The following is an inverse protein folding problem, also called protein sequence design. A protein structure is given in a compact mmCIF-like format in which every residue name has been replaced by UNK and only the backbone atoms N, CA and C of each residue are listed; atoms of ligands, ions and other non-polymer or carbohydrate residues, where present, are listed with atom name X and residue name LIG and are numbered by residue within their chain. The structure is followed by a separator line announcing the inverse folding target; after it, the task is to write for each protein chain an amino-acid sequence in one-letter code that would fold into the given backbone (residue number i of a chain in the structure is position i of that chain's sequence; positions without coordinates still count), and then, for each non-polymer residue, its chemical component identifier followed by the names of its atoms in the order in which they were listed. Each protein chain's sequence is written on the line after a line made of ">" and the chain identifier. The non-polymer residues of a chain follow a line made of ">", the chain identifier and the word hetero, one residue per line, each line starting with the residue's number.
data_IF_022412645387
#
_entry.id   IF_022412645387
#
_cell.length_a   1.000
_cell.length_b   1.000
_cell.length_c   1.000
_cell.angle_alpha   90.00
_cell.angle_beta   90.00
_cell.angle_gamma   90.00
#
_symmetry.space_group_name_H-M   'P 1'
#
loop_
_entity.id
_entity.type
_entity.pdbx_description
1 polymer ?
#
# COMPACT_ATOMS: atom_id res chain seq x y z
N UNK A 1 3.60 13.94 22.19
CA UNK A 1 3.82 14.15 20.52
C UNK A 1 2.58 13.57 19.64
N UNK A 2 2.05 13.90 18.95
CA UNK A 2 1.41 13.02 18.00
C UNK A 2 1.96 13.01 16.52
N UNK A 3 1.76 11.98 16.13
CA UNK A 3 2.38 11.14 14.98
C UNK A 3 1.32 11.45 13.84
N UNK A 4 1.91 12.08 12.65
CA UNK A 4 0.94 11.84 11.22
C UNK A 4 1.31 11.40 10.50
N UNK A 5 0.25 10.15 9.86
CA UNK A 5 -0.02 9.38 9.22
C UNK A 5 -0.95 9.48 7.99
N UNK A 6 0.34 9.11 6.73
CA UNK A 6 -0.90 9.46 5.07
C UNK A 6 -0.73 8.04 5.21
N UNK A 7 -2.02 7.23 4.79
CA UNK A 7 -2.55 6.00 4.48
C UNK A 7 -2.68 6.48 2.93
N UNK A 8 -1.70 5.78 1.75
CA UNK A 8 -2.65 5.67 0.32
C UNK A 8 -3.00 4.00 0.07
N UNK A 9 -3.99 4.07 -0.44
CA UNK A 9 -4.54 2.66 -0.73
C UNK A 9 -5.22 1.75 0.48
N UNK A 10 -5.56 2.19 1.01
CA UNK A 10 -6.11 1.30 2.12
C UNK A 10 -7.50 0.15 1.87
N UNK A 11 -7.01 -0.73 1.36
CA UNK A 11 -7.78 -1.88 0.76
C UNK A 11 -7.84 -2.87 1.79
N UNK A 12 -9.31 -2.77 1.83
CA UNK A 12 -10.23 -3.42 2.94
C UNK A 12 -10.20 -3.24 3.85
N UNK A 13 -10.37 -1.51 4.35
CA UNK A 13 -10.48 -0.46 5.28
C UNK A 13 -9.58 -0.99 6.60
N UNK A 14 -7.83 -1.60 6.52
CA UNK A 14 -7.30 -1.85 7.83
C UNK A 14 -6.75 -0.87 8.57
N UNK A 15 -6.37 0.40 7.81
CA UNK A 15 -6.05 1.30 8.56
C UNK A 15 -7.26 2.80 9.06
N UNK A 16 -8.36 2.37 8.77
CA UNK A 16 -9.80 2.61 8.78
C UNK A 16 -9.82 1.53 10.74
N UNK A 17 -9.61 0.50 10.66
CA UNK A 17 -10.14 -0.18 11.88
C UNK A 17 -8.83 -0.09 13.00
N UNK A 18 -7.46 0.53 12.26
CA UNK A 18 -6.25 0.15 13.44
C UNK A 18 -6.61 2.22 13.76
N UNK A 19 -7.46 3.10 12.80
CA UNK A 19 -7.48 4.07 13.63
C UNK A 19 -8.29 4.21 14.80
N UNK A 20 -9.24 3.45 14.77
CA UNK A 20 -9.93 3.26 16.02
C UNK A 20 -9.52 3.00 17.39
N UNK A 21 -8.07 2.26 17.16
CA UNK A 21 -7.56 1.85 18.40
C UNK A 21 -6.28 2.48 18.87
N UNK A 22 -5.79 3.24 17.49
CA UNK A 22 -4.45 4.28 17.76
C UNK A 22 -4.86 5.34 18.89
N UNK A 23 -4.20 5.83 19.58
CA UNK A 23 -4.05 6.67 20.71
C UNK A 23 -3.62 8.08 20.17
N UNK A 24 -2.18 8.25 19.86
CA UNK A 24 -0.87 8.95 19.40
C UNK A 24 -0.60 9.26 18.11
N UNK A 25 -1.46 8.80 16.99
CA UNK A 25 -1.67 9.02 15.66
C UNK A 25 -2.93 9.09 15.43
N UNK A 26 -2.47 10.43 14.30
CA UNK A 26 -3.57 10.80 13.36
C UNK A 26 -3.26 10.30 12.23
N UNK A 27 -4.10 9.44 11.15
CA UNK A 27 -4.30 8.51 10.34
C UNK A 27 -5.22 9.57 9.49
N UNK A 28 -4.61 9.68 7.89
CA UNK A 28 -5.17 10.43 7.06
C UNK A 28 -5.47 9.11 5.77
N UNK A 29 -6.21 8.94 5.60
CA UNK A 29 -6.36 8.43 4.45
C UNK A 29 -7.09 8.51 3.23
N UNK A 30 -6.11 8.26 1.98
CA UNK A 30 -6.49 8.95 0.85
C UNK A 30 -6.93 7.51 0.03
N UNK A 31 -7.92 7.24 -0.65
CA UNK A 31 -7.81 5.85 -1.68
C UNK A 31 -8.33 6.27 -3.34
N UNK A 32 -7.82 5.59 -3.76
CA UNK A 32 -8.25 5.89 -5.52
C UNK A 32 -9.99 5.79 -5.82
N UNK A 33 -10.48 6.08 -6.74
CA UNK A 33 -11.89 6.51 -7.13
C UNK A 33 -12.83 5.16 -7.25
N UNK A 34 -14.25 5.49 -6.51
CA UNK A 34 -14.52 4.09 -6.31
C UNK A 34 -14.76 3.05 -7.86
N UNK A 35 -14.62 3.73 -8.83
CA UNK A 35 -15.35 3.08 -10.53
C UNK A 35 -14.49 2.15 -10.55
N UNK A 36 -13.14 1.98 -10.44
CA UNK A 36 -12.37 1.33 -11.07
C UNK A 36 -11.65 -0.29 -10.17
N UNK A 37 -12.11 -0.12 -8.12
CA UNK A 37 -11.29 -1.31 -7.51
C UNK A 37 -12.52 -2.55 -7.18
N UNK A 38 -14.09 -2.50 -7.82
CA UNK A 38 -14.68 -3.49 -7.72
C UNK A 38 -15.05 -4.06 -6.85
N UNK A 39 -14.52 -4.38 -5.34
CA UNK A 39 -14.47 -5.03 -4.61
C UNK A 39 -14.58 -4.56 -2.95
N UNK A 40 -14.43 -3.48 -2.96
CA UNK A 40 -14.47 -2.93 -1.41
C UNK A 40 -15.16 -1.89 -1.31
N UNK A 41 -16.43 -1.70 -0.87
CA UNK A 41 -17.08 -0.66 -0.31
C UNK A 41 -16.42 0.20 0.39
N UNK A 42 -15.89 1.65 0.30
CA UNK A 42 -15.07 2.30 1.38
C UNK A 42 -16.41 2.89 1.72
N UNK A 43 -15.83 3.46 2.91
CA UNK A 43 -17.14 4.36 3.68
C UNK A 43 -16.99 6.02 3.38
N UNK A 44 -18.29 6.14 3.31
CA UNK A 44 -18.31 8.07 2.31
C UNK A 44 -17.20 9.04 3.17
N UNK A 45 -16.72 8.75 4.15
CA UNK A 45 -15.79 9.49 4.66
C UNK A 45 -13.99 9.50 4.37
N UNK A 46 -13.87 8.87 3.53
CA UNK A 46 -12.59 8.35 2.90
C UNK A 46 -12.80 9.78 1.57
N UNK A 47 -11.18 10.13 2.18
CA UNK A 47 -10.75 11.38 0.94
C UNK A 47 -10.11 10.05 -0.59
N UNK A 48 -10.83 10.83 -1.33
CA UNK A 48 -10.27 9.94 -2.67
C UNK A 48 -9.63 10.81 -3.71
N UNK A 49 -8.68 10.10 -4.62
CA UNK A 49 -7.86 10.92 -5.58
C UNK A 49 -9.15 11.40 -6.67
N UNK A 50 -8.89 12.31 -7.61
CA UNK A 50 -9.96 12.73 -8.50
C UNK A 50 -9.99 11.17 -9.67
N UNK A 51 -8.77 11.16 -9.92
CA UNK A 51 -8.82 10.12 -11.24
C UNK A 51 -7.69 9.23 -11.05
N UNK A 52 -7.50 8.25 -11.97
CA UNK A 52 -6.56 7.42 -11.81
C UNK A 52 -4.96 7.82 -12.60
N UNK A 53 -4.86 8.91 -12.96
CA UNK A 53 -4.03 9.26 -13.52
C UNK A 53 -2.85 9.96 -12.78
N UNK A 54 -1.82 9.13 -12.62
CA UNK A 54 -0.30 8.87 -11.45
C UNK A 54 0.12 10.18 -11.29
N UNK A 55 0.46 10.71 -12.48
CA UNK A 55 0.54 12.66 -12.14
C UNK A 55 -0.26 13.22 -11.35
N UNK A 56 -1.07 13.27 -11.46
CA UNK A 56 -2.24 14.23 -10.86
C UNK A 56 -2.53 13.58 -9.04
N UNK A 57 -2.36 12.32 -9.45
CA UNK A 57 -1.80 11.67 -7.74
C UNK A 57 -1.07 12.20 -7.15
N UNK A 58 0.12 12.17 -8.00
CA UNK A 58 1.37 12.46 -7.48
C UNK A 58 1.22 14.49 -6.93
N UNK A 59 0.52 15.14 -7.55
CA UNK A 59 0.46 16.09 -7.62
C UNK A 59 -0.20 16.67 -6.34
N UNK A 60 -1.28 15.94 -6.45
CA UNK A 60 -1.83 15.91 -4.73
C UNK A 60 -1.48 15.59 -3.45
N UNK A 61 -0.74 14.80 -3.37
CA UNK A 61 0.43 14.18 -2.64
C UNK A 61 1.15 15.28 -2.10
N UNK A 62 1.66 15.98 -3.06
CA UNK A 62 2.90 16.29 -3.17
C UNK A 62 2.13 17.98 -2.30
N UNK A 63 1.28 18.47 -2.47
CA UNK A 63 0.99 19.41 -1.65
C UNK A 63 0.29 19.13 -0.71
N UNK A 64 0.38 18.16 0.14
CA UNK A 64 -0.04 17.65 1.45
C UNK A 64 1.22 16.90 2.61
N UNK A 65 2.03 16.18 1.75
CA UNK A 65 3.25 15.70 2.05
C UNK A 65 3.98 16.08 3.12
N UNK A 66 4.13 17.35 3.30
CA UNK A 66 5.11 18.10 4.69
C UNK A 66 3.56 18.35 6.04
N UNK A 67 2.73 17.42 6.03
CA UNK A 67 2.07 17.30 7.02
C UNK A 67 2.07 16.12 7.91
N UNK A 68 2.95 15.11 7.37
CA UNK A 68 2.98 13.96 7.43
C UNK A 68 4.27 13.48 7.88
N UNK A 69 4.38 12.57 8.66
CA UNK A 69 5.46 11.97 9.43
C UNK A 69 5.87 10.58 8.81
N UNK A 70 5.26 9.97 8.07
CA UNK A 70 5.55 8.64 7.47
C UNK A 70 3.99 8.50 6.21
N UNK A 71 4.31 7.94 5.51
CA UNK A 71 3.60 7.26 4.80
C UNK A 71 3.31 5.58 4.95
N UNK A 72 1.96 5.25 4.91
CA UNK A 72 1.91 3.70 5.01
C UNK A 72 1.18 3.77 3.62
N UNK A 73 1.63 2.67 2.44
CA UNK A 73 1.20 2.62 1.37
C UNK A 73 0.77 0.88 1.28
N UNK A 74 -0.36 0.78 0.31
CA UNK A 74 -1.35 -0.60 -0.18
C UNK A 74 -0.78 -0.73 -1.67
N UNK A 75 -0.44 -1.71 -2.24
CA UNK A 75 -0.76 -2.41 -3.85
C UNK A 75 0.17 -0.85 -4.59
N UNK A 76 -0.64 -0.30 -5.41
CA UNK A 76 -0.28 1.01 -6.39
C UNK A 76 0.15 2.04 -5.69
N UNK A 77 -0.38 1.96 -4.67
CA UNK A 77 0.14 3.26 -3.52
C UNK A 77 1.24 3.77 -3.56
N UNK A 78 2.43 2.28 -3.82
CA UNK A 78 3.89 2.80 -4.02
C UNK A 78 4.61 3.30 -4.61
N UNK A 79 4.19 3.48 -5.93
CA UNK A 79 4.23 4.08 -6.91
C UNK A 79 4.25 5.63 -6.96
N UNK A 80 2.65 6.06 -6.20
CA UNK A 80 2.96 7.43 -6.03
C UNK A 80 3.53 7.80 -4.81
N UNK A 81 3.65 7.04 -4.02
CA UNK A 81 4.33 7.54 -2.71
C UNK A 81 5.58 7.94 -3.25
N UNK A 82 6.95 6.89 -3.57
CA UNK A 82 8.23 6.81 -4.80
C UNK A 82 8.11 8.35 -5.38
N UNK A 83 7.25 8.04 -6.24
CA UNK A 83 7.22 9.36 -7.15
C UNK A 83 7.17 10.63 -6.39
N UNK A 84 6.52 10.86 -5.47
CA UNK A 84 6.13 11.92 -4.51
C UNK A 84 7.69 12.25 -3.47
N UNK A 85 8.60 10.84 -3.81
CA UNK A 85 9.26 11.41 -2.46
C UNK A 85 8.80 11.34 -1.19
N UNK A 86 8.26 10.25 -0.44
CA UNK A 86 7.71 10.38 0.19
C UNK A 86 8.21 9.39 0.92
N UNK A 87 8.62 9.07 2.37
CA UNK A 87 9.03 8.42 3.05
C UNK A 87 7.93 7.22 3.94
N UNK A 88 7.91 5.91 3.37
CA UNK A 88 6.65 4.79 3.30
C UNK A 88 7.40 3.64 3.69
N UNK A 89 6.13 2.78 4.43
CA UNK A 89 6.35 1.74 4.11
C UNK A 89 5.30 1.06 3.47
N UNK A 90 5.54 -0.18 3.09
CA UNK A 90 4.87 -0.68 2.02
C UNK A 90 4.30 -1.93 2.68
N UNK A 91 2.75 -2.08 2.85
CA UNK A 91 1.44 -2.93 3.81
C UNK A 91 1.06 -3.55 2.85
N UNK A 92 1.11 -5.22 2.91
CA UNK A 92 0.94 -6.03 1.84
C UNK A 92 -0.44 -6.61 2.79
N UNK A 93 -1.67 -6.86 1.93
CA UNK A 93 -2.86 -7.43 2.28
C UNK A 93 -3.07 -8.67 1.78
N UNK A 94 -2.34 -8.94 0.60
CA UNK A 94 -2.59 -10.71 -0.33
C UNK A 94 -1.93 -10.80 -1.49
N UNK A 95 -2.77 -10.97 -2.51
CA UNK A 95 -1.97 -11.59 -3.67
C UNK A 95 -0.47 -10.14 -4.25
N UNK A 96 -0.56 -9.46 -3.87
CA UNK A 96 0.46 -8.63 -4.24
C UNK A 96 1.69 -8.63 -4.14
N UNK A 97 1.55 -9.74 -3.07
CA UNK A 97 3.08 -10.04 -2.69
C UNK A 97 3.39 -11.71 -3.28
N UNK A 98 2.43 -12.41 -3.85
CA UNK A 98 2.42 -13.88 -4.35
C UNK A 98 3.44 -14.10 -5.42
N UNK A 99 3.67 -12.52 -5.89
CA UNK A 99 4.77 -12.27 -7.31
C UNK A 99 4.61 -10.45 -7.52
N UNK A 100 5.66 -10.73 -6.64
CA UNK A 100 6.28 -9.12 -6.76
C UNK A 100 6.76 -8.90 -8.01
N UNK A 101 6.20 -7.85 -8.53
CA UNK A 101 5.79 -7.21 -9.83
C UNK A 101 7.24 -6.94 -10.65
N UNK A 102 8.32 -6.84 -9.85
CA UNK A 102 10.09 -6.61 -10.94
C UNK A 102 10.07 -7.93 -10.97
N UNK A 103 9.49 -9.19 -10.65
CA UNK A 103 9.66 -10.69 -10.83
C UNK A 103 9.19 -10.74 -12.40
N UNK A 104 9.89 -11.32 -12.72
CA UNK A 104 9.81 -12.20 -14.13
C UNK A 104 9.15 -13.78 -14.29
N UNK A 105 8.40 -13.87 -14.23
CA UNK A 105 7.90 -15.42 -14.74
C UNK A 105 7.81 -16.17 -13.29
N UNK A 106 6.89 -15.64 -12.14
CA UNK A 106 6.85 -16.37 -11.30
C UNK A 106 5.86 -17.43 -11.32
N UNK A 107 6.38 -18.94 -11.21
CA UNK A 107 5.43 -20.31 -11.88
C UNK A 107 4.47 -20.31 -10.59
N UNK A 108 4.67 -19.68 -9.66
CA UNK A 108 3.86 -18.97 -8.30
C UNK A 108 2.92 -18.09 -8.62
N UNK A 109 2.83 -17.28 -9.54
CA UNK A 109 1.49 -16.62 -9.70
C UNK A 109 0.47 -16.87 -9.65
N UNK A 110 -0.38 -17.14 -8.75
CA UNK A 110 -2.35 -17.40 -9.53
C UNK A 110 -2.75 -16.87 -9.97
N UNK A 111 -2.02 -15.89 -10.38
CA UNK A 111 -2.61 -15.06 -11.28
C UNK A 111 -1.99 -15.29 -12.94
N UNK A 112 -2.91 -16.07 -13.77
CA UNK A 112 -2.32 -15.61 -15.52
C UNK A 112 -2.96 -13.87 -15.97
N UNK A 113 -2.38 -13.17 -15.14
CA UNK A 113 -3.46 -12.32 -15.38
C UNK A 113 -2.41 -11.29 -16.20
N UNK A 114 -2.85 -10.76 -17.75
CA UNK A 114 -1.85 -9.64 -18.55
C UNK A 114 -0.91 -8.43 -17.43
N UNK A 115 -1.36 -8.53 -16.45
CA UNK A 115 -0.18 -7.20 -15.47
C UNK A 115 0.53 -7.77 -15.67
N UNK A 116 1.15 -9.15 -15.60
CA UNK A 116 2.22 -9.58 -15.35
C UNK A 116 3.55 -9.22 -16.37
N UNK A 117 2.77 -8.76 -17.71
CA UNK A 117 3.83 -8.43 -19.27
C UNK A 117 4.77 -7.21 -19.06
N UNK A 118 5.27 -7.03 -17.78
CA UNK A 118 5.54 -5.47 -17.35
C UNK A 118 7.12 -5.86 -18.21
N UNK A 119 7.23 -4.70 -18.68
CA UNK A 119 8.54 -4.67 -19.78
C UNK A 119 9.82 -4.56 -18.92
N UNK A 120 10.75 -4.67 -19.28
CA UNK A 120 12.42 -4.61 -18.43
C UNK A 120 12.44 -3.45 -17.70
N UNK A 121 11.54 -2.38 -18.12
CA UNK A 121 11.92 -0.71 -17.43
C UNK A 121 10.99 -0.71 -16.48
N UNK A 122 9.76 -1.05 -16.90
CA UNK A 122 8.77 -0.93 -15.84
C UNK A 122 8.80 -2.08 -14.44
N UNK A 123 9.45 -3.14 -14.59
CA UNK A 123 10.30 -3.81 -13.90
C UNK A 123 11.17 -3.09 -12.63
N UNK A 124 12.34 -3.12 -13.66
CA UNK A 124 13.25 -1.58 -13.00
C UNK A 124 12.70 -0.68 -11.72
N UNK A 125 11.48 -0.22 -12.75
CA UNK A 125 11.10 0.93 -11.56
C UNK A 125 10.29 0.04 -10.27
N UNK A 126 9.69 -0.83 -10.48
CA UNK A 126 8.56 -1.57 -9.43
C UNK A 126 9.89 -1.80 -8.45
N UNK A 127 11.21 -2.15 -8.93
CA UNK A 127 12.28 -2.73 -7.92
C UNK A 127 12.74 -1.69 -7.53
N UNK A 128 12.69 -0.63 -8.09
CA UNK A 128 13.17 1.00 -7.19
C UNK A 128 11.99 1.10 -5.84
N UNK A 129 11.11 1.06 -6.53
CA UNK A 129 9.75 1.55 -5.64
C UNK A 129 9.73 0.42 -4.62
N UNK A 130 10.11 -0.26 -4.31
CA UNK A 130 9.67 -1.80 -3.42
C UNK A 130 11.15 -1.29 -2.60
N UNK A 131 12.30 -1.13 -2.90
CA UNK A 131 14.02 -0.43 -2.35
C UNK A 131 13.94 0.24 -1.53
N UNK A 132 13.09 1.29 -2.03
CA UNK A 132 12.98 2.81 -1.23
C UNK A 132 12.11 2.61 -0.21
N UNK A 133 11.30 1.67 -0.26
CA UNK A 133 10.09 1.60 0.74
C UNK A 133 11.50 1.44 2.56
N UNK A 134 10.78 2.18 3.57
CA UNK A 134 11.87 2.09 4.81
C UNK A 134 11.80 0.77 5.49
N UNK A 135 10.26 0.25 5.21
CA UNK A 135 10.25 -1.47 5.91
C UNK A 135 8.95 -1.93 5.04
N UNK A 136 8.66 -3.12 4.99
CA UNK A 136 7.67 -3.95 4.28
C UNK A 136 6.97 -4.89 5.54
N UNK A 137 5.79 -4.17 5.38
CA UNK A 137 5.24 -5.38 6.85
C UNK A 137 3.50 -6.38 5.84
N UNK A 138 4.28 -7.73 6.18
CA UNK A 138 3.53 -8.91 5.95
C UNK A 138 2.49 -9.40 6.46
N UNK A 139 1.48 -10.14 6.01
CA UNK A 139 0.98 -11.22 6.76
C UNK A 139 1.54 -11.82 6.66
N UNK A 140 1.59 -13.24 7.95
CA UNK A 140 2.26 -14.24 8.33
C UNK A 140 2.99 -14.95 7.34
N UNK A 141 1.06 -15.51 6.71
CA UNK A 141 1.38 -16.39 5.06
C UNK A 141 2.33 -15.99 4.12
N UNK A 142 2.46 -14.55 4.29
CA UNK A 142 3.05 -13.79 2.88
C UNK A 142 5.04 -13.54 3.30
N UNK A 143 5.02 -13.97 4.50
CA UNK A 143 6.47 -12.87 5.20
C UNK A 143 7.08 -13.85 4.77
N UNK A 144 7.40 -14.85 4.87
CA UNK A 144 8.68 -16.23 4.44
C UNK A 144 8.92 -15.38 2.64
N UNK A 145 8.20 -15.27 2.02
CA UNK A 145 7.88 -15.16 0.46
C UNK A 145 8.53 -13.75 -0.02
N UNK A 146 7.92 -13.06 1.13
CA UNK A 146 8.66 -11.42 0.98
C UNK A 146 10.16 -11.14 1.44
N UNK A 147 10.26 -11.99 2.73
CA UNK A 147 12.04 -11.90 3.00
C UNK A 147 12.84 -12.29 2.25
N UNK A 148 12.27 -13.12 0.96
CA UNK A 148 13.73 -13.29 0.20
C UNK A 148 13.92 -12.02 -0.89
N UNK A 149 13.03 -11.04 -0.91
CA UNK A 149 13.70 -9.93 -1.36
C UNK A 149 13.71 -8.64 -0.67
N UNK A 150 13.44 -8.63 0.90
CA UNK A 150 13.05 -7.41 1.34
C UNK A 150 14.77 -7.34 2.48
N UNK A 151 15.13 -8.80 2.36
CA UNK A 151 16.04 -9.13 3.61
C UNK A 151 15.31 -8.98 4.93
N UNK A 152 16.08 -8.41 6.06
CA UNK A 152 15.50 -7.58 7.44
C UNK A 152 14.45 -6.69 7.50
N UNK A 153 14.37 -6.07 6.38
CA UNK A 153 13.66 -4.63 6.51
C UNK A 153 11.76 -5.07 6.55
N UNK A 154 11.56 -6.83 6.75
CA UNK A 154 10.12 -6.80 7.14
C UNK A 154 10.05 -6.85 8.38
N UNK A 155 8.39 -6.93 8.59
CA UNK A 155 7.87 -6.97 9.82
C UNK A 155 7.25 -7.77 9.70
N UNK A 156 6.68 -8.78 10.50
CA UNK A 156 4.98 -9.61 10.42
C UNK A 156 3.65 -8.88 11.19
N UNK A 157 2.77 -8.87 10.27
CA UNK A 157 1.65 -8.58 11.21
C UNK A 157 0.20 -9.32 10.98
N UNK A 158 -0.35 -9.07 12.13
CA UNK A 158 -1.86 -10.07 12.30
C UNK A 158 -2.92 -8.90 11.64
N UNK A 159 -3.51 -9.38 10.67
CA UNK A 159 -4.84 -8.64 10.23
C UNK A 159 -5.33 -7.98 11.21
N UNK A 160 -5.82 -6.54 11.53
CA UNK A 160 -6.79 -6.52 12.37
C UNK A 160 -7.85 -6.67 11.80
N UNK A 161 -9.11 -6.66 13.23
CA UNK A 161 -10.38 -7.45 12.28
C UNK A 161 -10.99 -6.31 13.35
N UNK A 162 -12.13 -5.81 13.12
CA UNK A 162 -13.14 -4.75 13.90
C UNK A 162 -14.11 -5.79 14.97
N UNK A 163 -13.97 -6.07 15.53
CA UNK A 163 -15.15 -6.73 16.30
C UNK A 163 -16.28 -6.60 16.60
N UNK A 164 -16.56 -4.87 16.46
CA UNK A 164 -17.70 -4.53 16.52
C UNK A 164 -18.80 -5.08 15.19
N UNK A 165 -18.58 -5.58 14.09
CA UNK A 165 -19.08 -5.94 13.21
C UNK A 165 -19.65 -7.19 13.04
N UNK A 166 -19.63 -7.93 14.58
CA UNK A 166 -19.73 -9.30 14.60
C UNK A 166 -20.71 -9.15 15.97
N UNK A 167 -21.28 -8.13 16.16
CA UNK A 167 -22.17 -7.83 17.57
C UNK A 167 -23.29 -7.83 17.28
#
# INVERSE_FOLDING_TARGET
>A
MVFNILVIADVGNYFKTISKYVKNSKIHIINFPKDGAGIYTYDENYELFENYKVSDQVKKINQIKENFDLAVVMGTGERIAYLADLNYVSYYVGRDIDAPRFIKNSKESWYNEPLHRLNFFERRFYKKTFDFAIAHIAPTWVFEHLKKFSGNNIKMDLKPIDLTLFN
#
